data_IF_378881550223
#
_entry.id   IF_378881550223
#
_cell.length_a   1.000
_cell.length_b   1.000
_cell.length_c   1.000
_cell.angle_alpha   90.00
_cell.angle_beta   90.00
_cell.angle_gamma   90.00
#
_symmetry.space_group_name_H-M   'P 1'
#
loop_
_entity.id
_entity.type
_entity.pdbx_description
1 polymer ?
#
# COMPACT_ATOMS: atom_id res chain seq x y z
N UNK A 1 20.00 2.12 -0.69
CA UNK A 1 18.78 2.19 -1.09
C UNK A 1 17.39 1.38 -1.04
N UNK A 2 16.36 1.84 0.03
CA UNK A 2 15.87 0.88 0.28
C UNK A 2 14.75 0.94 0.39
N UNK A 3 14.12 2.50 -0.07
CA UNK A 3 12.50 2.86 -0.52
C UNK A 3 12.69 2.96 -1.80
N UNK A 4 13.14 2.12 -2.65
CA UNK A 4 12.73 2.64 -3.69
C UNK A 4 11.04 2.42 -4.38
N UNK A 5 10.65 1.54 -3.48
CA UNK A 5 9.48 0.71 -3.94
C UNK A 5 8.32 2.04 -3.61
N UNK A 6 8.47 2.88 -2.64
CA UNK A 6 7.93 4.15 -2.66
C UNK A 6 7.27 4.95 -3.67
N UNK A 7 8.53 5.23 -4.01
CA UNK A 7 8.24 5.91 -5.31
C UNK A 7 7.44 5.40 -6.30
N UNK A 8 7.65 4.06 -6.81
CA UNK A 8 6.92 3.26 -7.64
C UNK A 8 5.04 3.20 -7.14
N UNK A 9 5.20 2.89 -5.57
CA UNK A 9 3.85 3.13 -5.33
C UNK A 9 3.05 4.48 -5.55
N UNK A 10 3.61 5.27 -5.34
CA UNK A 10 3.01 6.63 -5.30
C UNK A 10 2.93 7.15 -7.20
N UNK A 11 3.89 7.08 -7.87
CA UNK A 11 3.63 7.35 -9.18
C UNK A 11 2.12 6.07 -9.52
N UNK A 12 2.17 5.13 -8.75
CA UNK A 12 1.06 4.24 -9.87
C UNK A 12 -0.04 4.67 -8.78
N UNK A 13 -0.67 4.91 -8.07
CA UNK A 13 -1.49 5.05 -7.39
C UNK A 13 -2.15 6.48 -8.17
N UNK A 14 -1.34 7.35 -8.37
CA UNK A 14 -1.29 9.06 -9.00
C UNK A 14 -1.90 8.89 -10.23
N UNK A 15 -1.25 7.88 -11.07
CA UNK A 15 -1.63 7.50 -12.27
C UNK A 15 -2.83 6.57 -12.57
N UNK A 16 -2.82 5.78 -11.92
CA UNK A 16 -4.28 5.00 -11.95
C UNK A 16 -5.44 5.73 -11.58
N UNK A 17 -5.27 6.93 -10.34
CA UNK A 17 -6.82 7.82 -9.92
C UNK A 17 -6.88 9.00 -10.74
N UNK A 18 -5.53 9.38 -11.60
CA UNK A 18 -5.92 10.57 -13.11
C UNK A 18 -6.55 9.61 -14.16
N UNK A 19 -6.15 8.44 -14.11
CA UNK A 19 -6.43 8.17 -15.56
C UNK A 19 -8.07 7.61 -14.89
N UNK A 20 -8.45 7.03 -14.06
CA UNK A 20 -9.92 6.61 -13.31
C UNK A 20 -10.71 7.67 -13.73
N UNK A 21 -9.98 9.26 -12.98
CA UNK A 21 -10.85 10.24 -13.20
C UNK A 21 -11.24 10.61 -14.82
N UNK A 22 -10.40 10.52 -16.02
CA UNK A 22 -10.15 11.17 -16.86
C UNK A 22 -11.13 10.37 -18.00
N UNK A 23 -11.02 8.67 -17.69
CA UNK A 23 -11.81 8.08 -18.03
C UNK A 23 -13.57 8.03 -17.84
N UNK A 24 -13.46 8.56 -16.86
CA UNK A 24 -15.04 8.48 -16.24
C UNK A 24 -15.15 7.27 -15.38
N UNK A 25 -14.89 6.41 -14.98
CA UNK A 25 -14.36 5.02 -15.23
C UNK A 25 -14.36 4.84 -13.11
N UNK A 26 -14.15 5.83 -12.49
CA UNK A 26 -14.51 5.96 -11.29
C UNK A 26 -16.04 5.15 -10.43
N UNK A 27 -16.12 3.69 -11.15
CA UNK A 27 -16.77 2.81 -10.62
C UNK A 27 -16.42 2.29 -9.24
N UNK A 28 -17.52 2.21 -8.11
CA UNK A 28 -16.49 1.46 -6.66
C UNK A 28 -15.65 0.64 -6.73
N UNK A 29 -15.50 -0.30 -7.81
CA UNK A 29 -14.31 -1.54 -7.94
C UNK A 29 -13.33 -0.97 -8.20
N UNK A 30 -12.86 0.23 -9.34
CA UNK A 30 -11.45 1.02 -9.04
C UNK A 30 -11.24 1.95 -7.75
N UNK A 31 -12.42 2.64 -7.22
CA UNK A 31 -12.27 2.72 -6.01
C UNK A 31 -11.43 1.33 -4.84
N UNK A 32 -12.34 0.30 -4.80
CA UNK A 32 -11.49 -0.58 -3.79
C UNK A 32 -10.21 -0.93 -3.92
N UNK A 33 -10.13 -1.26 -5.44
CA UNK A 33 -8.60 -1.32 -5.78
C UNK A 33 -7.99 -0.68 -5.65
N UNK A 34 -7.87 0.73 -5.96
CA UNK A 34 -6.98 1.96 -5.06
C UNK A 34 -6.87 2.00 -3.78
N UNK A 35 -7.77 1.62 -3.17
CA UNK A 35 -7.72 1.63 -1.62
C UNK A 35 -6.69 0.52 -1.20
N UNK A 36 -7.34 -0.86 -1.56
CA UNK A 36 -6.12 -1.91 -1.32
C UNK A 36 -4.76 -1.39 -1.74
N UNK A 37 -4.39 -0.95 -2.87
CA UNK A 37 -3.48 -0.99 -3.30
C UNK A 37 -2.40 0.07 -1.89
N UNK A 38 -3.07 0.84 -2.01
CA UNK A 38 -2.91 2.10 -0.65
C UNK A 38 -2.34 1.79 0.24
N UNK A 39 -3.34 0.49 1.09
CA UNK A 39 -3.42 0.25 2.20
C UNK A 39 -1.95 -1.19 2.34
N UNK A 40 -1.66 -2.10 1.72
CA UNK A 40 -0.65 -2.67 1.02
C UNK A 40 0.24 -1.74 1.03
N UNK A 41 0.34 -1.32 0.35
CA UNK A 41 1.48 0.18 0.31
C UNK A 41 2.04 0.46 1.69
N UNK A 42 0.99 1.22 2.25
CA UNK A 42 1.55 1.15 3.07
C UNK A 42 1.82 0.78 4.20
N UNK A 43 1.31 -0.49 4.24
CA UNK A 43 2.14 -1.85 5.24
C UNK A 43 3.77 -1.47 5.29
N UNK A 44 3.99 -2.03 3.29
CA UNK A 44 5.41 -2.16 3.10
C UNK A 44 6.11 -1.41 3.82
N UNK A 45 5.56 -0.13 3.41
CA UNK A 45 6.31 1.44 3.49
C UNK A 45 6.82 1.58 5.13
N UNK A 46 6.11 1.04 6.46
CA UNK A 46 6.25 0.75 7.64
C UNK A 46 6.75 0.01 7.73
N UNK A 47 6.98 -1.27 7.33
CA UNK A 47 7.76 -2.53 7.25
C UNK A 47 9.37 -1.52 7.06
N UNK A 48 9.45 -0.98 5.71
CA UNK A 48 11.40 -0.77 5.60
C UNK A 48 11.74 0.72 6.39
N UNK A 49 10.61 1.62 6.74
CA UNK A 49 10.55 2.37 7.88
C UNK A 49 10.89 1.87 9.00
N UNK A 50 10.64 0.92 9.59
CA UNK A 50 10.99 0.65 10.97
C UNK A 50 12.61 -0.14 10.60
N UNK A 51 12.56 -1.09 9.65
CA UNK A 51 14.17 -1.12 9.55
C UNK A 51 15.22 0.19 9.39
N UNK A 52 14.72 0.77 8.28
CA UNK A 52 15.77 1.92 7.88
C UNK A 52 16.11 3.13 9.02
N UNK A 53 14.81 3.63 9.24
CA UNK A 53 15.40 4.33 10.37
C UNK A 53 15.35 4.00 12.07
N UNK A 54 14.32 2.95 12.16
CA UNK A 54 14.57 2.42 13.30
C UNK A 54 15.62 1.47 13.71
N UNK A 55 16.26 0.97 12.69
CA UNK A 55 17.59 -0.12 13.13
C UNK A 55 16.88 -1.15 13.32
N UNK A 56 15.86 -1.71 13.57
CA UNK A 56 14.76 -2.70 13.76
C UNK A 56 15.46 -3.34 12.67
N UNK A 57 16.50 -4.94 13.03
CA UNK A 57 16.47 -5.90 11.67
C UNK A 57 15.28 -6.57 11.30
N UNK A 58 14.35 -6.89 11.83
CA UNK A 58 13.48 -7.53 11.64
C UNK A 58 12.01 -6.72 11.88
N UNK A 59 12.22 -5.38 11.71
CA UNK A 59 11.27 -4.09 10.89
C UNK A 59 9.90 -4.33 11.93
N UNK A 60 8.56 -4.95 11.18
CA UNK A 60 7.19 -4.73 11.65
C UNK A 60 7.46 -6.58 12.29
N UNK A 61 6.78 -7.14 13.06
CA UNK A 61 6.49 -7.92 13.81
C UNK A 61 6.19 -9.20 12.58
N UNK A 62 6.34 -10.18 11.99
CA UNK A 62 5.63 -11.05 11.01
C UNK A 62 3.99 -11.31 11.27
N UNK A 63 3.56 -11.23 13.03
CA UNK A 63 2.29 -11.77 13.13
C UNK A 63 1.55 -10.37 13.03
N UNK A 64 2.18 -9.15 13.31
CA UNK A 64 1.59 -7.40 12.85
C UNK A 64 1.49 -7.52 11.43
N UNK A 65 2.39 -8.10 10.60
CA UNK A 65 1.88 -8.09 9.08
C UNK A 65 1.13 -9.00 8.40
N UNK A 66 1.02 -9.81 8.76
CA UNK A 66 0.22 -10.98 8.56
C UNK A 66 -1.46 -10.69 8.83
N UNK A 67 -1.46 -10.16 10.18
CA UNK A 67 -2.73 -9.30 11.03
C UNK A 67 -2.97 -8.30 9.96
N UNK A 68 -2.20 -6.91 9.60
CA UNK A 68 -2.37 -6.02 8.64
C UNK A 68 -3.28 -6.46 7.44
N UNK A 69 -2.53 -7.77 6.88
CA UNK A 69 -2.64 -8.16 5.57
C UNK A 69 -4.51 -8.96 5.41
N UNK A 70 -4.72 -9.49 6.67
CA UNK A 70 -6.13 -10.49 6.98
C UNK A 70 -6.91 -8.91 6.97
N UNK A 71 -6.69 -8.05 7.91
CA UNK A 71 -7.64 -7.17 7.89
C UNK A 71 -7.98 -6.28 6.31
N UNK A 72 -6.92 -5.83 5.68
CA UNK A 72 -7.24 -5.43 4.38
C UNK A 72 -7.68 -6.69 3.44
N UNK A 73 -7.86 -7.80 3.67
CA UNK A 73 -8.36 -8.77 2.61
C UNK A 73 -10.11 -8.52 3.21
N UNK A 74 -10.30 -8.79 4.12
CA UNK A 74 -11.64 -8.71 5.01
C UNK A 74 -12.22 -7.73 4.41
N UNK A 75 -11.45 -6.42 4.71
CA UNK A 75 -11.85 -5.02 4.30
C UNK A 75 -12.61 -4.82 2.88
N UNK A 76 -11.66 -5.60 1.75
CA UNK A 76 -11.45 -5.48 0.72
C UNK A 76 -13.22 -6.46 0.12
N UNK A 77 -13.63 -7.35 0.78
CA UNK A 77 -14.81 -8.07 0.42
C UNK A 77 -16.06 -7.94 1.02
#
# INVERSE_FOLDING_TARGET
PTMGGLVFLIASVLVAFFFALFSNQLSNNVGMILFILVLYGLIGFLDDFLKVFRKINEGLNPKQKLALQLLGGVIFY
#
